data_IF_914108922307
#
_entry.id   IF_914108922307
#
_cell.length_a   1.000
_cell.length_b   1.000
_cell.length_c   1.000
_cell.angle_alpha   90.00
_cell.angle_beta   90.00
_cell.angle_gamma   90.00
#
_symmetry.space_group_name_H-M   'P 1'
#
loop_
_entity.id
_entity.type
_entity.pdbx_description
1 polymer ?
#
# COMPACT_ATOMS: atom_id res chain seq x y z
N UNK A 1 4.56 54.34 40.45
CA UNK A 1 3.07 53.72 40.96
C UNK A 1 2.70 54.20 39.47
N UNK A 2 2.11 52.99 38.74
CA UNK A 2 1.24 53.17 37.62
C UNK A 2 1.64 51.25 36.80
N UNK A 3 1.40 50.28 37.56
CA UNK A 3 1.17 49.51 36.68
C UNK A 3 0.02 49.40 35.63
N UNK A 4 0.22 48.43 34.61
CA UNK A 4 -0.30 47.73 33.78
C UNK A 4 0.01 46.69 33.27
N UNK A 5 -0.07 45.51 33.58
CA UNK A 5 -1.36 44.51 33.53
C UNK A 5 -0.92 43.95 31.69
N UNK A 6 -0.96 42.47 31.82
CA UNK A 6 -0.54 41.91 30.72
C UNK A 6 -1.60 41.50 29.96
N UNK A 7 -1.48 41.43 28.66
CA UNK A 7 -2.93 40.78 28.00
C UNK A 7 -2.12 39.76 27.31
N UNK A 8 -1.49 38.47 27.73
CA UNK A 8 -1.87 36.62 26.65
C UNK A 8 -2.66 37.17 25.92
N UNK A 9 -2.53 36.72 25.09
CA UNK A 9 -3.78 36.00 23.89
C UNK A 9 -3.08 35.24 22.42
N UNK A 10 -2.75 34.17 23.07
CA UNK A 10 -3.05 33.22 21.91
C UNK A 10 -2.83 33.41 20.55
N UNK A 11 -1.35 33.27 19.80
CA UNK A 11 -1.39 32.46 18.44
C UNK A 11 -0.88 31.12 18.68
N UNK A 12 -2.20 30.46 18.95
CA UNK A 12 -1.80 29.04 18.94
C UNK A 12 -1.76 28.52 17.60
N UNK A 13 -0.40 28.57 16.93
CA UNK A 13 0.03 27.83 15.90
C UNK A 13 0.31 26.32 16.27
N UNK A 14 -0.24 25.55 16.74
CA UNK A 14 0.04 24.41 16.65
C UNK A 14 -0.16 23.95 15.57
N UNK A 15 1.04 24.15 14.43
CA UNK A 15 0.78 23.15 13.35
C UNK A 15 2.08 22.31 13.71
N UNK A 16 1.25 21.37 15.24
CA UNK A 16 2.10 20.13 14.76
C UNK A 16 0.85 19.22 14.39
N UNK A 17 0.80 19.23 13.04
CA UNK A 17 -0.05 18.65 12.45
C UNK A 17 1.08 17.94 11.16
N UNK A 18 2.48 17.15 11.36
CA UNK A 18 3.12 16.91 10.70
C UNK A 18 2.11 15.72 10.41
N UNK A 19 1.06 15.69 8.88
CA UNK A 19 0.93 14.90 8.43
C UNK A 19 1.19 13.60 8.47
N UNK A 20 0.45 12.59 9.19
CA UNK A 20 0.22 11.68 9.02
C UNK A 20 -0.92 11.28 8.52
N UNK A 21 -0.04 12.02 7.10
CA UNK A 21 -0.79 11.61 5.49
C UNK A 21 -0.32 10.07 5.97
N UNK A 22 -0.87 9.20 5.87
CA UNK A 22 -0.89 7.65 5.71
C UNK A 22 -0.05 7.88 4.29
N UNK A 23 1.32 6.46 4.05
CA UNK A 23 1.53 6.51 2.97
C UNK A 23 0.71 5.88 1.85
N UNK A 24 -0.47 5.42 2.45
CA UNK A 24 -1.47 5.23 0.93
C UNK A 24 -1.15 5.53 -0.45
N UNK A 25 -0.28 5.08 -0.86
CA UNK A 25 -0.44 5.51 -2.44
C UNK A 25 1.28 5.97 -3.05
N UNK A 26 1.92 6.61 -1.85
CA UNK A 26 3.50 6.56 -2.67
C UNK A 26 3.89 5.86 -3.42
N UNK A 27 4.12 4.22 -2.85
CA UNK A 27 4.57 3.52 -3.74
C UNK A 27 4.50 3.28 -5.39
N UNK A 28 3.37 2.99 -5.79
CA UNK A 28 2.72 3.55 -6.76
C UNK A 28 2.80 4.52 -7.86
N UNK A 29 2.78 6.02 -7.01
CA UNK A 29 2.64 6.81 -7.59
C UNK A 29 3.99 7.34 -8.23
N UNK A 30 5.05 6.78 -7.53
CA UNK A 30 6.25 7.53 -7.58
C UNK A 30 6.77 6.53 -9.01
N UNK A 31 6.30 4.91 -9.00
CA UNK A 31 6.28 4.45 -9.84
C UNK A 31 5.60 4.82 -11.38
N UNK A 32 4.67 5.25 -11.10
CA UNK A 32 4.16 5.61 -12.33
C UNK A 32 4.78 7.47 -12.64
N UNK A 33 5.44 7.94 -11.79
CA UNK A 33 6.16 9.33 -12.10
C UNK A 33 7.28 8.77 -12.89
N UNK A 34 8.65 7.69 -12.36
CA UNK A 34 9.56 7.21 -12.67
C UNK A 34 8.85 6.35 -14.82
N UNK A 35 7.78 6.13 -15.01
CA UNK A 35 7.00 6.02 -16.76
C UNK A 35 7.26 7.30 -17.20
N UNK A 36 6.54 7.81 -16.42
CA UNK A 36 6.38 9.50 -17.34
C UNK A 36 7.49 9.96 -17.90
N UNK A 37 8.67 9.95 -16.38
CA UNK A 37 10.18 10.56 -16.86
C UNK A 37 11.04 10.63 -18.09
N UNK A 38 10.39 9.85 -19.11
CA UNK A 38 10.95 9.92 -20.25
C UNK A 38 10.76 10.90 -20.96
N UNK A 39 11.33 12.47 -20.57
CA UNK A 39 12.00 13.43 -21.30
C UNK A 39 13.02 14.54 -21.03
N UNK A 40 13.71 15.12 -21.37
CA UNK A 40 14.69 15.48 -20.79
C UNK A 40 15.56 16.21 -19.21
N UNK A 41 16.73 15.80 -18.98
CA UNK A 41 17.12 16.36 -18.39
C UNK A 41 18.28 16.79 -18.65
N UNK A 42 18.57 18.16 -18.83
CA UNK A 42 19.73 19.09 -19.30
C UNK A 42 20.15 19.59 -17.65
N UNK A 43 21.35 19.05 -17.56
CA UNK A 43 21.91 19.75 -16.14
C UNK A 43 21.60 21.27 -15.69
N UNK A 44 21.84 21.19 -14.15
CA UNK A 44 22.23 22.69 -13.96
C UNK A 44 22.05 22.49 -12.44
N UNK A 45 23.29 22.17 -11.83
CA UNK A 45 24.06 22.08 -10.42
C UNK A 45 23.73 24.04 -9.45
N UNK A 46 23.30 23.49 -8.71
CA UNK A 46 23.60 24.36 -7.88
C UNK A 46 23.94 24.26 -6.20
N UNK A 47 24.73 24.52 -5.38
CA UNK A 47 25.19 23.94 -3.86
C UNK A 47 24.67 24.99 -3.01
N UNK A 48 24.74 24.43 -1.54
CA UNK A 48 24.74 25.24 -0.57
C UNK A 48 24.52 24.28 0.59
N UNK A 49 25.47 24.28 1.30
CA UNK A 49 25.73 24.01 2.75
C UNK A 49 25.13 23.96 3.81
N UNK A 50 24.85 22.86 4.70
CA UNK A 50 24.44 23.70 6.32
C UNK A 50 24.55 22.47 7.14
N UNK A 51 25.36 21.99 7.75
CA UNK A 51 25.73 21.18 9.30
C UNK A 51 25.15 21.60 10.26
N UNK A 52 24.40 21.29 11.03
CA UNK A 52 24.48 20.59 12.47
C UNK A 52 24.04 19.38 12.57
N UNK A 53 24.52 18.74 13.88
CA UNK A 53 24.28 17.17 14.42
C UNK A 53 22.89 17.47 15.36
N UNK A 54 22.06 16.47 15.46
CA UNK A 54 21.35 16.21 16.51
C UNK A 54 21.27 15.04 16.83
N UNK A 55 22.13 14.28 17.69
CA UNK A 55 21.62 12.83 18.33
C UNK A 55 20.50 11.99 18.28
N UNK A 56 20.38 11.02 17.73
CA UNK A 56 19.78 9.83 17.92
C UNK A 56 18.57 9.82 18.77
N UNK A 57 17.30 10.17 18.25
CA UNK A 57 16.34 9.83 18.58
C UNK A 57 16.19 8.08 17.77
N UNK A 58 16.32 7.25 18.24
CA UNK A 58 16.24 5.39 17.69
C UNK A 58 14.45 5.63 17.79
N UNK A 59 13.91 5.86 17.03
CA UNK A 59 12.38 5.58 17.41
C UNK A 59 12.29 4.15 17.39
N UNK A 60 12.35 3.63 18.29
CA UNK A 60 12.30 1.98 18.47
C UNK A 60 10.90 1.52 17.41
N UNK A 61 11.47 1.45 16.08
CA UNK A 61 10.56 0.50 14.43
C UNK A 61 10.13 -0.42 15.74
N UNK A 62 8.63 -0.41 14.94
CA UNK A 62 7.77 -1.49 15.22
C UNK A 62 8.19 -2.71 14.49
N UNK A 63 8.58 -3.90 15.05
CA UNK A 63 9.21 -4.84 14.12
C UNK A 63 8.49 -4.68 12.67
N UNK A 64 9.71 -4.74 11.42
CA UNK A 64 8.87 -4.35 10.62
C UNK A 64 8.62 -5.71 10.36
N UNK A 65 7.26 -6.12 9.64
CA UNK A 65 6.54 -7.33 9.24
C UNK A 65 7.19 -7.79 7.75
N UNK A 66 7.50 -9.23 7.80
CA UNK A 66 8.64 -9.25 6.68
C UNK A 66 7.82 -9.44 5.50
N UNK A 67 8.11 -8.91 4.02
CA UNK A 67 6.80 -8.35 3.18
C UNK A 67 6.49 -10.03 2.60
N UNK A 68 5.28 -10.38 2.43
CA UNK A 68 4.91 -11.39 1.51
C UNK A 68 5.18 -11.99 0.33
N UNK A 69 5.80 -13.15 0.48
CA UNK A 69 6.33 -13.72 -0.81
C UNK A 69 5.44 -15.08 -1.08
N UNK A 70 5.88 -15.86 -2.33
CA UNK A 70 4.95 -16.98 -2.98
C UNK A 70 3.64 -16.98 -3.05
N UNK A 71 3.15 -18.29 -2.85
CA UNK A 71 1.69 -18.66 -3.27
C UNK A 71 0.68 -18.28 -2.26
N UNK A 72 -0.21 -17.60 -2.52
CA UNK A 72 -1.54 -17.39 -1.75
C UNK A 72 -2.49 -18.05 -2.09
N UNK A 73 -3.45 -18.90 -1.12
CA UNK A 73 -4.73 -19.68 -1.88
C UNK A 73 -5.75 -19.39 -1.08
N UNK A 74 -6.79 -19.12 -1.49
CA UNK A 74 -8.33 -19.07 -0.57
C UNK A 74 -9.97 -18.74 -1.59
N UNK A 75 -10.70 -18.83 -0.73
CA UNK A 75 -11.81 -18.66 -1.61
C UNK A 75 -12.56 -16.78 -1.23
N UNK A 76 -12.26 -15.98 -1.69
CA UNK A 76 -12.86 -14.70 -1.66
C UNK A 76 -14.34 -14.88 -1.23
N UNK A 77 -14.85 -13.91 -0.68
CA UNK A 77 -16.25 -13.64 -0.74
C UNK A 77 -16.75 -12.85 -1.84
N UNK A 78 -17.80 -13.26 -2.44
CA UNK A 78 -18.74 -12.54 -3.82
C UNK A 78 -20.72 -12.26 -3.58
N UNK A 79 -20.03 -10.86 -4.31
CA UNK A 79 -21.68 -10.49 -4.14
C UNK A 79 -22.35 -11.19 -4.79
N UNK A 80 -22.25 -11.27 -5.99
CA UNK A 80 -23.35 -11.98 -7.10
C UNK A 80 -22.94 -13.46 -7.56
N UNK A 81 -22.00 -13.87 -6.62
CA UNK A 81 -21.52 -15.47 -7.16
C UNK A 81 -21.12 -16.31 -5.74
N UNK A 82 -21.15 -17.39 -5.86
CA UNK A 82 -21.07 -18.63 -4.64
C UNK A 82 -19.61 -18.40 -4.17
N UNK A 83 -18.49 -17.21 -4.50
CA UNK A 83 -17.46 -17.04 -4.02
C UNK A 83 -16.48 -16.93 -5.31
N UNK A 84 -14.79 -16.39 -5.13
CA UNK A 84 -14.17 -16.40 -5.91
C UNK A 84 -12.61 -17.41 -5.48
N UNK A 85 -12.31 -18.22 -5.88
CA UNK A 85 -10.79 -19.22 -5.74
C UNK A 85 -9.93 -18.16 -6.65
N UNK A 86 -8.80 -17.77 -5.79
CA UNK A 86 -8.06 -17.05 -5.85
C UNK A 86 -6.62 -17.86 -5.91
N UNK A 87 -5.82 -17.98 -6.49
CA UNK A 87 -4.20 -18.12 -6.64
C UNK A 87 -3.59 -17.22 -7.01
N UNK A 88 -3.12 -16.82 -6.17
CA UNK A 88 -2.21 -15.46 -5.81
C UNK A 88 -0.21 -15.62 -5.70
N UNK A 89 0.41 -15.50 -6.96
CA UNK A 89 1.98 -15.88 -7.11
C UNK A 89 2.82 -14.65 -6.90
N UNK A 90 3.64 -14.15 -6.03
CA UNK A 90 4.26 -12.77 -6.19
C UNK A 90 5.69 -13.49 -5.60
N UNK A 91 6.31 -13.05 -6.58
CA UNK A 91 7.63 -13.42 -7.13
C UNK A 91 8.66 -11.70 -6.97
N UNK A 92 10.13 -12.34 -6.66
CA UNK A 92 11.03 -11.35 -6.14
C UNK A 92 10.51 -10.75 -4.81
N UNK A 93 11.39 -9.67 -4.19
CA UNK A 93 11.63 -9.20 -2.71
C UNK A 93 10.99 -7.48 -3.31
N UNK A 94 10.63 -7.01 -2.19
CA UNK A 94 9.77 -5.51 -2.26
C UNK A 94 10.88 -4.47 -3.22
N UNK A 95 12.12 -4.73 -3.05
CA UNK A 95 13.20 -3.75 -3.60
C UNK A 95 13.67 -4.28 -4.64
N UNK A 96 13.06 -5.08 -5.27
CA UNK A 96 13.59 -6.05 -6.54
C UNK A 96 12.73 -4.85 -7.94
N UNK A 97 13.60 -4.59 -9.06
CA UNK A 97 12.68 -3.98 -10.38
C UNK A 97 12.03 -5.17 -10.47
N UNK A 98 12.81 -6.52 -11.08
CA UNK A 98 12.13 -7.43 -11.51
C UNK A 98 10.55 -8.41 -10.45
N UNK A 99 10.47 -7.49 -9.43
CA UNK A 99 9.22 -8.11 -8.80
C UNK A 99 8.43 -7.89 -9.77
N UNK A 100 7.43 -9.03 -9.22
CA UNK A 100 5.96 -9.24 -10.22
C UNK A 100 5.22 -10.64 -9.60
N UNK A 101 3.45 -10.13 -10.43
CA UNK A 101 2.81 -11.03 -9.58
C UNK A 101 1.95 -11.55 -10.65
N UNK A 102 1.46 -12.83 -10.66
CA UNK A 102 0.51 -13.50 -11.17
C UNK A 102 -0.79 -13.85 -10.35
N UNK A 103 -2.06 -13.24 -10.80
CA UNK A 103 -3.25 -14.53 -10.28
C UNK A 103 -4.16 -14.49 -10.79
N UNK A 104 -4.76 -15.73 -10.70
CA UNK A 104 -5.63 -16.54 -11.20
C UNK A 104 -7.09 -16.19 -10.06
N UNK A 105 -7.98 -16.19 -10.82
CA UNK A 105 -9.32 -15.82 -10.28
C UNK A 105 -10.73 -16.86 -10.82
N UNK A 106 -11.33 -17.61 -10.23
CA UNK A 106 -12.31 -18.58 -10.47
C UNK A 106 -13.59 -18.39 -10.06
N UNK A 107 -14.80 -17.60 -10.92
CA UNK A 107 -15.67 -17.41 -10.03
C UNK A 107 -16.46 -19.21 -9.96
N UNK A 108 -16.59 -19.41 -9.17
CA UNK A 108 -18.00 -20.31 -8.57
C UNK A 108 -19.32 -19.95 -8.95
N UNK A 109 -19.48 -20.91 -10.06
CA UNK A 109 -21.09 -21.10 -10.35
C UNK A 109 -21.37 -20.45 -11.85
N UNK A 110 -20.21 -20.30 -12.42
CA UNK A 110 -20.25 -19.40 -13.61
C UNK A 110 -19.65 -20.44 -14.30
N UNK A 111 -19.46 -20.54 -16.08
CA UNK A 111 -19.45 -21.50 -17.27
C UNK A 111 -17.92 -21.45 -17.21
N UNK A 112 -16.75 -22.35 -17.27
CA UNK A 112 -15.35 -22.23 -17.11
C UNK A 112 -14.92 -21.26 -17.73
N UNK A 113 -15.19 -20.82 -19.12
CA UNK A 113 -14.82 -20.44 -20.34
C UNK A 113 -15.12 -18.79 -19.65
N UNK A 114 -15.91 -18.68 -18.89
CA UNK A 114 -15.98 -17.57 -18.20
C UNK A 114 -16.00 -16.80 -16.98
N UNK A 115 -15.46 -18.09 -16.34
CA UNK A 115 -15.50 -18.15 -14.81
C UNK A 115 -13.89 -18.16 -14.26
N UNK A 116 -12.81 -17.99 -15.19
CA UNK A 116 -11.66 -17.65 -15.04
C UNK A 116 -10.98 -16.43 -15.62
N UNK A 117 -10.44 -15.50 -14.75
CA UNK A 117 -10.00 -14.65 -14.63
C UNK A 117 -8.71 -14.83 -14.76
N UNK A 118 -7.49 -14.40 -15.09
CA UNK A 118 -6.15 -14.28 -15.07
C UNK A 118 -5.47 -12.72 -15.30
N UNK A 119 -4.46 -12.45 -14.26
CA UNK A 119 -3.97 -11.03 -14.30
C UNK A 119 -2.61 -11.17 -13.82
N UNK A 120 -1.71 -10.22 -14.42
CA UNK A 120 -0.04 -10.13 -13.92
C UNK A 120 0.46 -9.02 -14.15
N UNK A 121 1.35 -8.67 -13.65
CA UNK A 121 1.79 -7.20 -13.30
C UNK A 121 3.00 -7.36 -12.06
N UNK A 122 2.92 -6.07 -12.00
CA UNK A 122 4.07 -5.42 -10.43
C UNK A 122 3.30 -5.22 -9.64
N UNK A 123 3.74 -5.64 -8.08
CA UNK A 123 3.68 -5.63 -6.77
C UNK A 123 4.33 -4.74 -5.98
N UNK A 124 3.47 -3.88 -5.12
CA UNK A 124 4.16 -2.95 -3.90
C UNK A 124 3.82 -3.28 -2.70
N UNK A 125 4.79 -2.24 -1.61
CA UNK A 125 4.10 -2.21 -0.43
C UNK A 125 3.85 -0.90 -0.43
N UNK A 126 3.14 -0.22 0.21
CA UNK A 126 2.01 1.13 0.67
C UNK A 126 2.17 0.96 2.41
N UNK A 127 2.73 1.41 3.10
CA UNK A 127 2.72 1.93 5.13
C UNK A 127 1.26 2.87 5.30
N UNK A 128 0.07 2.06 5.77
CA UNK A 128 -0.73 2.75 6.25
C UNK A 128 -1.93 2.36 5.47
N UNK A 129 -3.37 2.80 6.10
CA UNK A 129 -4.43 2.93 5.13
C UNK A 129 -5.44 4.08 6.26
N UNK A 130 -6.46 4.17 5.70
CA UNK A 130 -6.83 4.95 6.35
C UNK A 130 -7.54 5.00 8.12
N UNK A 131 -7.49 3.50 8.09
CA UNK A 131 -8.00 2.66 9.45
C UNK A 131 -6.51 2.81 10.28
N UNK A 132 -5.88 2.61 9.64
CA UNK A 132 -4.20 1.83 10.62
C UNK A 132 -3.07 2.79 9.83
N UNK A 133 -2.91 3.77 10.65
CA UNK A 133 -1.14 4.32 9.84
C UNK A 133 0.16 3.66 9.47
N UNK A 134 -0.07 2.25 10.30
CA UNK A 134 1.13 1.05 10.69
C UNK A 134 0.46 -0.17 10.06
N UNK A 135 -0.56 -0.22 9.58
CA UNK A 135 -0.85 -1.04 8.39
C UNK A 135 -0.28 -1.34 7.27
N UNK A 136 0.31 -2.83 6.43
CA UNK A 136 0.68 -2.76 5.21
C UNK A 136 0.32 -3.09 4.62
N UNK A 137 -0.17 -2.40 3.06
CA UNK A 137 -0.96 -2.60 1.89
C UNK A 137 0.00 -3.35 1.27
N UNK A 138 -0.34 -4.62 0.55
CA UNK A 138 0.20 -5.10 -1.01
C UNK A 138 -0.60 -4.70 -2.11
N UNK A 139 -0.20 -3.86 -2.87
CA UNK A 139 -0.70 -3.32 -4.36
C UNK A 139 -0.54 -3.98 -5.14
N UNK A 140 -0.97 -4.94 -6.21
CA UNK A 140 -1.40 -5.26 -6.98
C UNK A 140 -1.50 -4.44 -8.33
N UNK A 141 -0.87 -4.05 -9.30
CA UNK A 141 -0.37 -3.53 -10.53
C UNK A 141 -0.43 -3.87 -11.38
N UNK A 142 -1.95 -4.43 -12.03
CA UNK A 142 -2.16 -4.94 -13.54
C UNK A 142 -0.86 -4.48 -14.68
N UNK A 143 -0.39 -4.79 -15.43
CA UNK A 143 0.69 -4.04 -16.51
C UNK A 143 0.07 -4.59 -18.24
N UNK A 144 -1.19 -5.19 -18.02
CA UNK A 144 -1.89 -5.66 -19.62
C UNK A 144 -3.17 -5.88 -19.47
N UNK A 145 -3.84 -5.14 -20.22
CA UNK A 145 -5.58 -5.19 -20.15
C UNK A 145 -6.33 -4.03 -19.25
N UNK A 146 -7.04 -3.96 -19.52
CA UNK A 146 -7.94 -2.79 -18.40
C UNK A 146 -8.13 -3.64 -17.49
N UNK A 147 -7.31 -3.73 -16.49
CA UNK A 147 -7.89 -4.84 -14.73
C UNK A 147 -7.13 -3.49 -14.18
N UNK A 148 -8.06 -3.10 -13.05
CA UNK A 148 -8.05 -2.49 -11.74
C UNK A 148 -6.74 -2.50 -11.21
N UNK A 149 -6.22 -1.61 -10.33
CA UNK A 149 -5.37 -2.60 -9.27
C UNK A 149 -6.28 -3.18 -8.20
N UNK A 150 -5.70 -4.54 -7.42
CA UNK A 150 -6.42 -4.50 -6.62
C UNK A 150 -5.31 -4.95 -5.18
N UNK A 151 -5.77 -4.58 -3.65
CA UNK A 151 -5.28 -3.54 -3.07
C UNK A 151 -5.59 -4.84 -1.46
N UNK A 152 -4.18 -5.83 -0.74
CA UNK A 152 -4.58 -6.91 0.08
C UNK A 152 -4.38 -6.18 1.59
N UNK A 153 -4.56 -5.91 3.08
CA UNK A 153 -3.76 -5.89 3.79
C UNK A 153 -3.34 -7.07 4.55
N UNK A 154 -1.50 -6.73 4.36
CA UNK A 154 -0.97 -7.28 5.24
C UNK A 154 -1.07 -8.27 6.50
N UNK A 155 -1.80 -8.95 6.96
CA UNK A 155 -2.26 -9.37 8.33
C UNK A 155 -1.17 -10.02 9.20
N UNK A 156 -0.28 -11.05 8.16
CA UNK A 156 0.74 -11.86 8.53
C UNK A 156 2.17 -12.03 7.19
N UNK A 157 2.85 -12.99 7.44
CA UNK A 157 4.07 -13.16 6.43
C UNK A 157 2.68 -14.48 5.50
N UNK A 158 1.76 -14.94 6.11
CA UNK A 158 1.34 -16.31 5.87
C UNK A 158 -0.27 -15.80 5.12
N UNK A 159 -0.98 -14.27 5.77
CA UNK A 159 -1.83 -13.90 5.72
C UNK A 159 -2.34 -12.64 4.64
N UNK A 160 -3.11 -12.47 3.74
CA UNK A 160 -3.23 -11.04 3.47
C UNK A 160 -4.94 -11.21 3.40
N UNK A 161 -5.21 -10.36 3.29
CA UNK A 161 -6.69 -9.79 3.17
C UNK A 161 -7.35 -8.74 2.30
N UNK A 162 -8.40 -8.70 1.69
CA UNK A 162 -8.41 -8.34 -0.01
C UNK A 162 -9.33 -7.07 0.84
N UNK A 163 -8.87 -5.43 0.19
CA UNK A 163 -9.40 -4.75 0.64
C UNK A 163 -10.47 -3.92 -0.42
N UNK A 164 -11.17 -3.14 0.24
CA UNK A 164 -11.90 -2.57 -0.93
C UNK A 164 -10.54 -1.45 -2.03
N UNK A 165 -11.73 -0.94 -3.08
CA UNK A 165 -10.85 -0.04 -3.98
C UNK A 165 -10.55 1.48 -3.02
N UNK A 166 -10.67 1.83 -2.24
CA UNK A 166 -10.51 2.91 -1.04
C UNK A 166 -9.21 2.32 -0.19
N UNK A 167 -8.90 1.07 -0.18
CA UNK A 167 -7.96 0.40 0.33
C UNK A 167 -8.64 -0.10 1.90
N UNK A 168 -9.80 -0.13 1.90
CA UNK A 168 -10.75 -0.47 3.31
C UNK A 168 -11.07 -1.33 3.57
N UNK A 169 -11.08 -2.30 4.58
CA UNK A 169 -11.54 -3.49 5.08
C UNK A 169 -12.90 -3.21 5.33
N UNK A 170 -13.07 -4.77 4.49
CA UNK A 170 -14.77 -4.80 4.44
C UNK A 170 -15.14 -5.01 5.73
N UNK A 171 -16.57 -4.21 6.30
CA UNK A 171 -17.45 -4.59 7.37
C UNK A 171 -18.20 -5.35 7.56
N UNK A 172 -18.33 -6.58 6.74
CA UNK A 172 -19.09 -7.35 6.74
C UNK A 172 -18.10 -8.71 7.55
N UNK A 173 -18.91 -10.09 7.43
CA UNK A 173 -18.32 -10.86 8.31
C UNK A 173 -17.87 -12.04 7.38
N UNK A 174 -18.14 -11.96 5.75
CA UNK A 174 -17.94 -12.25 4.99
C UNK A 174 -16.23 -13.14 4.95
N UNK A 175 -15.64 -14.40 4.59
CA UNK A 175 -14.18 -14.15 4.23
C UNK A 175 -13.37 -13.18 2.68
N UNK A 176 -12.56 -12.37 3.39
CA UNK A 176 -11.63 -11.95 2.22
C UNK A 176 -10.42 -12.22 2.53
N UNK A 177 -10.19 -13.67 3.17
CA UNK A 177 -8.32 -13.50 3.46
C UNK A 177 -7.41 -14.61 2.23
N UNK A 178 -6.73 -14.70 2.19
CA UNK A 178 -5.31 -15.52 1.14
C UNK A 178 -4.34 -15.84 1.72
N UNK A 179 -4.38 -17.17 2.20
CA UNK A 179 -2.90 -17.95 2.86
C UNK A 179 -2.14 -18.51 1.88
N UNK A 180 -1.03 -18.48 2.44
CA UNK A 180 0.35 -19.06 1.87
C UNK A 180 0.24 -20.51 1.96
N UNK A 181 0.51 -20.74 0.74
CA UNK A 181 0.63 -22.44 0.60
C UNK A 181 1.92 -22.74 1.71
#
# INVERSE_FOLDING_TARGET
>A
MKTLIAFIILFSVTFGSQQAQAQTGKSYSEWLKGKSGGSKATAKKASAKAKAAGTTAEAASAPAMAAPNGTFRGTLACADCQGIRVELTLTGAPKDANRSFTMKQMYVGKPESKGVVSSSGKWFLAKGNIQNPEAVVLQLIPTAGDVEPVYFLQVSEREIKLLNRQQDEFKDSRNYSLRKL
#
